data_IF_550559759592
#
_entry.id   IF_550559759592
#
_cell.length_a   1.000
_cell.length_b   1.000
_cell.length_c   1.000
_cell.angle_alpha   90.00
_cell.angle_beta   90.00
_cell.angle_gamma   90.00
#
_symmetry.space_group_name_H-M   'P 1'
#
loop_
_entity.id
_entity.type
_entity.pdbx_description
1 polymer ?
#
# COMPACT_ATOMS: atom_id res chain seq x y z
N UNK A 1 18.54 -12.62 -16.26
CA UNK A 1 18.29 -12.22 -17.79
C UNK A 1 18.06 -10.86 -17.85
N UNK A 2 19.09 -10.41 -18.72
CA UNK A 2 18.26 -8.62 -18.44
C UNK A 2 18.03 -8.12 -19.69
N UNK A 3 16.72 -7.96 -19.58
CA UNK A 3 15.68 -7.68 -20.42
C UNK A 3 16.28 -6.23 -21.10
N UNK A 4 16.83 -5.66 -22.40
CA UNK A 4 17.06 -4.59 -23.13
C UNK A 4 15.46 -3.44 -22.26
N UNK A 5 15.41 -2.50 -22.00
CA UNK A 5 14.46 -1.73 -21.15
C UNK A 5 13.33 -1.29 -22.38
N UNK A 6 13.28 -1.52 -23.43
CA UNK A 6 12.20 -1.86 -24.35
C UNK A 6 11.15 -3.12 -23.85
N UNK A 7 12.23 -3.86 -23.65
CA UNK A 7 11.54 -5.36 -23.95
C UNK A 7 10.77 -5.41 -22.18
N UNK A 8 11.47 -4.82 -21.00
CA UNK A 8 11.15 -4.86 -19.96
C UNK A 8 9.77 -4.14 -19.59
N UNK A 9 9.62 -2.83 -20.34
CA UNK A 9 8.02 -2.14 -20.19
C UNK A 9 7.15 -3.10 -20.95
N UNK A 10 7.60 -3.72 -21.87
CA UNK A 10 6.28 -4.50 -22.39
C UNK A 10 5.73 -5.68 -21.78
N UNK A 11 6.97 -6.21 -21.20
CA UNK A 11 6.49 -7.13 -19.95
C UNK A 11 5.51 -6.69 -18.68
N UNK A 12 5.98 -5.56 -18.20
CA UNK A 12 5.39 -4.71 -17.45
C UNK A 12 4.06 -4.16 -17.71
N UNK A 13 3.93 -3.82 -18.82
CA UNK A 13 2.77 -3.26 -19.54
C UNK A 13 1.53 -4.74 -19.83
N UNK A 14 2.33 -5.75 -20.23
CA UNK A 14 1.34 -6.53 -20.25
C UNK A 14 0.60 -7.13 -18.92
N UNK A 15 1.96 -7.82 -17.91
CA UNK A 15 0.96 -8.15 -16.41
C UNK A 15 0.51 -6.74 -15.79
N UNK A 16 0.53 -5.71 -15.99
CA UNK A 16 -0.79 -4.74 -15.63
C UNK A 16 -1.75 -4.61 -16.11
N UNK A 17 -2.10 -5.55 -18.04
CA UNK A 17 -3.02 -5.75 -18.38
C UNK A 17 -3.80 -6.86 -17.52
N UNK A 18 -2.88 -7.94 -18.06
CA UNK A 18 -3.60 -9.27 -17.34
C UNK A 18 -3.85 -8.97 -15.61
N UNK A 19 -3.13 -8.27 -14.69
CA UNK A 19 -3.62 -7.97 -13.56
C UNK A 19 -5.37 -7.10 -13.92
N UNK A 20 -5.14 -6.29 -13.91
CA UNK A 20 -6.50 -5.53 -14.13
C UNK A 20 -7.51 -5.74 -14.94
N UNK A 21 -7.50 -6.73 -16.02
CA UNK A 21 -8.33 -7.35 -16.70
C UNK A 21 -7.96 -9.13 -16.67
N UNK A 22 -8.09 -9.85 -15.23
CA UNK A 22 -8.45 -10.87 -15.30
C UNK A 22 -8.95 -11.95 -16.33
N UNK A 23 -8.70 -12.80 -17.31
CA UNK A 23 -8.97 -12.95 -18.71
C UNK A 23 -8.81 -12.51 -19.64
N UNK A 24 -7.82 -11.57 -20.13
CA UNK A 24 -7.52 -11.24 -20.79
C UNK A 24 -6.87 -11.80 -22.19
N UNK A 25 -7.45 -12.27 -23.50
CA UNK A 25 -6.87 -12.88 -24.57
C UNK A 25 -5.30 -12.08 -24.67
N UNK A 26 -4.75 -13.22 -25.57
CA UNK A 26 -3.34 -12.43 -26.35
C UNK A 26 -4.04 -11.76 -27.95
N UNK A 27 -5.10 -11.60 -28.26
CA UNK A 27 -5.41 -11.01 -28.77
C UNK A 27 -5.81 -9.39 -28.74
N UNK A 28 -6.50 -9.46 -27.63
CA UNK A 28 -6.90 -7.95 -26.87
C UNK A 28 -5.43 -7.61 -26.00
N UNK A 29 -4.65 -8.22 -25.74
CA UNK A 29 -3.09 -7.34 -25.35
C UNK A 29 -2.49 -6.89 -26.60
N UNK A 30 -2.40 -7.92 -27.65
CA UNK A 30 -2.23 -7.23 -28.78
C UNK A 30 -2.92 -5.76 -29.32
N UNK A 31 -4.06 -5.65 -29.13
CA UNK A 31 -4.81 -4.90 -29.82
C UNK A 31 -4.46 -3.29 -29.13
N UNK A 32 -4.50 -3.94 -27.66
CA UNK A 32 -4.33 -2.77 -26.32
C UNK A 32 -3.17 -1.95 -26.15
N UNK A 33 -2.33 -2.75 -26.70
CA UNK A 33 -0.85 -2.22 -26.62
C UNK A 33 -0.29 -1.65 -27.65
N UNK A 34 -0.63 -1.92 -28.81
CA UNK A 34 -0.21 -1.96 -30.55
C UNK A 34 0.71 -2.56 -30.69
N UNK A 35 1.14 -3.82 -29.99
CA UNK A 35 2.44 -4.23 -30.14
C UNK A 35 2.11 -5.91 -31.16
N UNK A 36 3.23 -6.78 -32.06
CA UNK A 36 2.74 -7.52 -32.83
C UNK A 36 2.40 -9.03 -32.08
N UNK A 37 1.85 -10.03 -32.53
CA UNK A 37 0.90 -11.04 -31.68
C UNK A 37 2.16 -12.11 -31.42
N UNK A 38 3.59 -12.01 -32.28
CA UNK A 38 4.64 -12.63 -32.27
C UNK A 38 5.28 -12.08 -31.02
N UNK A 39 5.13 -11.02 -31.05
CA UNK A 39 5.90 -10.41 -29.46
C UNK A 39 4.98 -10.56 -28.46
N UNK A 40 4.10 -10.40 -28.19
CA UNK A 40 3.18 -10.87 -27.47
C UNK A 40 2.87 -12.38 -26.80
N UNK A 41 3.17 -13.21 -27.72
CA UNK A 41 3.26 -14.80 -27.75
C UNK A 41 4.75 -15.40 -26.98
N UNK A 42 5.66 -14.60 -27.69
CA UNK A 42 7.41 -14.52 -26.60
C UNK A 42 7.39 -14.20 -25.70
N UNK A 43 6.20 -12.92 -25.41
CA UNK A 43 6.31 -12.58 -23.60
C UNK A 43 5.09 -13.52 -22.69
N UNK A 44 4.19 -14.11 -23.29
CA UNK A 44 3.21 -14.65 -22.68
C UNK A 44 4.30 -16.34 -22.46
N UNK A 45 4.81 -16.76 -23.05
CA UNK A 45 5.24 -18.25 -23.06
C UNK A 45 6.47 -18.24 -22.28
N UNK A 46 7.31 -16.86 -21.92
CA UNK A 46 8.34 -16.37 -20.65
C UNK A 46 7.40 -16.36 -19.58
N UNK A 47 6.84 -15.76 -19.55
CA UNK A 47 5.81 -15.38 -18.10
C UNK A 47 5.34 -16.47 -17.86
N UNK A 48 4.89 -17.56 -18.39
CA UNK A 48 4.16 -18.98 -18.49
C UNK A 48 5.22 -19.96 -17.80
N UNK A 49 6.57 -19.67 -18.68
CA UNK A 49 7.89 -20.70 -18.33
C UNK A 49 8.30 -20.55 -16.96
N UNK A 50 8.06 -18.88 -16.38
CA UNK A 50 8.20 -18.75 -14.85
C UNK A 50 7.51 -18.24 -14.39
N UNK A 51 6.33 -19.49 -14.05
CA UNK A 51 5.37 -19.55 -13.50
C UNK A 51 4.40 -18.23 -13.08
N UNK A 52 4.39 -17.71 -14.18
CA UNK A 52 3.97 -16.13 -13.42
C UNK A 52 2.01 -16.01 -13.96
N UNK A 53 1.82 -16.75 -14.90
CA UNK A 53 0.52 -17.39 -15.55
C UNK A 53 0.24 -18.44 -15.54
N UNK A 54 -1.16 -18.47 -14.93
CA UNK A 54 -1.88 -19.89 -15.16
C UNK A 54 -2.45 -20.15 -16.60
N UNK A 55 -2.91 -21.52 -16.91
CA UNK A 55 -4.21 -21.49 -17.52
C UNK A 55 -5.54 -22.40 -16.77
N UNK A 56 -6.49 -21.87 -16.85
CA UNK A 56 -7.66 -21.89 -16.08
C UNK A 56 -8.31 -22.67 -17.29
N UNK A 57 -8.03 -23.29 -18.38
CA UNK A 57 -8.55 -23.76 -19.42
C UNK A 57 -7.80 -24.05 -20.68
N UNK A 58 -7.12 -25.26 -21.05
CA UNK A 58 -6.44 -25.41 -22.09
C UNK A 58 -7.16 -25.50 -23.53
N UNK A 59 -8.74 -25.84 -22.96
CA UNK A 59 -9.49 -26.15 -24.12
C UNK A 59 -10.46 -24.86 -24.69
N UNK A 60 -10.17 -23.71 -24.37
CA UNK A 60 -11.04 -22.75 -24.40
C UNK A 60 -10.33 -22.45 -26.32
N UNK A 61 -11.14 -21.97 -27.22
CA UNK A 61 -10.67 -21.27 -28.35
C UNK A 61 -9.93 -20.23 -28.40
N UNK A 62 -10.43 -19.37 -27.27
CA UNK A 62 -9.07 -18.16 -26.75
C UNK A 62 -9.10 -18.65 -25.34
N UNK A 63 -7.55 -18.59 -24.69
CA UNK A 63 -6.87 -18.94 -23.82
C UNK A 63 -7.09 -18.03 -22.58
N UNK A 64 -7.80 -17.90 -22.21
CA UNK A 64 -7.96 -16.57 -20.90
C UNK A 64 -6.41 -16.47 -19.80
N UNK A 65 -6.11 -15.58 -19.87
CA UNK A 65 -4.65 -15.52 -19.20
C UNK A 65 -4.88 -14.74 -17.31
N UNK A 66 -4.41 -15.72 -16.47
CA UNK A 66 -4.47 -15.29 -15.15
C UNK A 66 -3.03 -14.82 -15.08
N UNK A 67 -2.97 -14.09 -13.71
CA UNK A 67 -1.69 -14.07 -12.99
C UNK A 67 -1.47 -15.66 -11.70
N UNK A 68 -1.00 -16.21 -11.99
CA UNK A 68 -0.64 -17.09 -10.69
C UNK A 68 -0.24 -16.24 -9.26
N UNK A 69 -1.49 -16.78 -8.33
CA UNK A 69 -1.43 -16.12 -6.92
C UNK A 69 -0.47 -16.36 -6.67
N UNK A 70 0.31 -17.33 -6.15
CA UNK A 70 1.04 -18.15 -5.29
C UNK A 70 2.75 -17.55 -5.72
N UNK A 71 2.58 -16.94 -6.71
CA UNK A 71 3.98 -16.33 -7.19
C UNK A 71 4.82 -14.98 -6.60
N UNK A 72 3.57 -14.64 -6.13
CA UNK A 72 4.77 -13.77 -5.03
C UNK A 72 3.67 -13.19 -3.71
N UNK A 73 4.28 -13.35 -2.67
CA UNK A 73 3.79 -12.92 -2.01
C UNK A 73 4.42 -11.51 -1.02
N UNK A 74 3.36 -10.30 -0.75
CA UNK A 74 3.74 -9.12 0.05
C UNK A 74 3.40 -9.04 1.72
N UNK A 75 3.93 -8.36 2.29
CA UNK A 75 3.24 -7.75 3.28
C UNK A 75 2.85 -6.78 3.86
N UNK A 76 2.01 -5.89 3.72
CA UNK A 76 1.77 -4.64 4.48
C UNK A 76 1.23 -4.54 6.13
N UNK A 77 1.68 -3.61 6.57
CA UNK A 77 2.25 -3.08 7.80
C UNK A 77 1.61 -2.10 8.08
N UNK A 78 -0.07 -1.75 9.04
CA UNK A 78 -0.50 -0.61 9.39
C UNK A 78 0.54 -0.42 10.77
N UNK A 79 1.17 1.09 10.93
CA UNK A 79 1.67 1.61 11.91
C UNK A 79 1.01 2.77 12.60
N UNK A 80 0.64 2.64 13.99
CA UNK A 80 -0.32 3.66 14.58
C UNK A 80 -0.02 3.49 16.06
N UNK A 81 0.20 4.81 16.49
CA UNK A 81 0.59 5.10 17.84
C UNK A 81 0.17 3.85 18.84
N UNK A 82 -0.97 3.21 18.51
CA UNK A 82 -1.91 2.48 19.50
C UNK A 82 -0.91 0.81 19.27
N UNK A 83 -1.31 0.88 17.96
CA UNK A 83 -0.88 -0.68 17.05
C UNK A 83 -0.21 -0.72 16.10
N UNK A 84 -0.17 -1.99 15.96
CA UNK A 84 0.25 -2.29 14.49
C UNK A 84 -0.30 -3.64 14.25
N UNK A 85 -0.52 -3.43 12.47
CA UNK A 85 -1.35 -4.76 11.77
C UNK A 85 -0.41 -4.85 11.16
N UNK A 86 0.13 -6.59 10.99
CA UNK A 86 0.33 -7.09 9.71
C UNK A 86 -0.42 -7.93 8.78
N UNK A 87 -0.22 -7.51 7.71
CA UNK A 87 -1.04 -9.36 7.05
C UNK A 87 -0.15 -9.04 5.55
N UNK A 88 -0.60 -10.45 5.28
CA UNK A 88 0.43 -11.10 4.37
C UNK A 88 -0.25 -10.92 2.94
N UNK A 89 -0.27 -11.22 2.41
CA UNK A 89 -1.38 -11.43 0.94
C UNK A 89 -0.71 -11.64 0.06
N UNK A 90 -1.38 -12.07 -1.38
CA UNK A 90 -1.02 -12.63 -2.77
C UNK A 90 -0.53 -11.40 -3.52
N UNK A 91 -0.38 -12.08 -4.91
CA UNK A 91 -0.25 -10.99 -5.29
C UNK A 91 -2.19 -10.07 -6.32
N UNK A 92 -3.11 -11.42 -5.62
CA UNK A 92 -4.20 -10.80 -6.35
C UNK A 92 -5.17 -9.79 -4.40
N UNK A 93 -4.20 -9.80 -3.90
CA UNK A 93 -4.47 -9.21 -2.50
C UNK A 93 -5.58 -9.93 -1.88
N UNK A 94 -5.69 -11.44 -1.79
CA UNK A 94 -6.07 -12.62 -0.62
C UNK A 94 -4.86 -12.27 0.42
N UNK A 95 -5.40 -12.29 1.61
CA UNK A 95 -5.21 -12.54 2.88
C UNK A 95 -4.74 -13.60 3.38
N UNK A 96 -3.55 -13.91 3.58
CA UNK A 96 -3.19 -15.44 4.38
C UNK A 96 -2.70 -15.95 5.56
N UNK A 97 -1.84 -14.28 5.94
CA UNK A 97 -1.45 -14.12 7.21
C UNK A 97 -1.88 -12.84 8.05
N UNK A 98 -2.18 -13.03 9.10
CA UNK A 98 -2.64 -11.46 9.61
C UNK A 98 -1.95 -11.36 11.56
N UNK A 99 -1.33 -10.76 11.78
CA UNK A 99 -1.12 -10.23 12.97
C UNK A 99 -1.10 -8.96 13.63
N UNK A 100 -1.54 -8.92 14.97
CA UNK A 100 -1.65 -7.60 15.51
C UNK A 100 -0.55 -7.44 16.52
N UNK A 101 0.17 -6.21 17.25
CA UNK A 101 0.40 -6.03 18.35
C UNK A 101 -0.56 -4.54 19.04
N UNK A 102 -0.17 -4.80 20.31
CA UNK A 102 -0.56 -3.62 20.99
C UNK A 102 0.92 -2.68 20.94
N UNK A 103 0.96 -1.47 20.41
CA UNK A 103 2.05 -0.72 20.48
C UNK A 103 2.68 -0.85 22.02
N UNK A 104 3.90 -1.73 21.91
CA UNK A 104 4.65 -1.71 23.27
C UNK A 104 6.12 -1.20 23.10
N UNK A 105 6.73 -0.89 22.02
CA UNK A 105 8.13 -0.57 21.35
C UNK A 105 8.02 1.18 21.59
N UNK A 106 9.13 1.43 22.25
CA UNK A 106 9.40 2.91 21.85
C UNK A 106 9.34 3.53 20.67
N UNK A 107 9.68 3.30 19.91
CA UNK A 107 10.53 3.41 18.64
C UNK A 107 10.46 2.83 17.17
N UNK A 108 9.33 3.17 16.13
CA UNK A 108 9.15 2.10 15.06
C UNK A 108 10.14 1.76 14.26
N UNK A 109 11.51 1.69 14.11
CA UNK A 109 12.74 1.34 14.05
C UNK A 109 12.45 -0.17 14.59
N UNK A 110 12.80 -0.09 15.73
CA UNK A 110 12.84 -1.09 16.70
C UNK A 110 11.61 -2.28 16.98
N UNK A 111 10.33 -1.45 16.34
CA UNK A 111 9.79 -3.10 15.85
C UNK A 111 9.54 -3.67 14.51
N UNK A 112 10.46 -2.62 13.82
CA UNK A 112 10.59 -3.01 12.37
C UNK A 112 11.69 -4.11 12.33
N UNK A 113 12.77 -3.80 13.30
CA UNK A 113 14.10 -5.03 13.41
C UNK A 113 14.04 -5.94 13.97
N UNK A 114 13.38 -5.72 15.17
CA UNK A 114 12.50 -7.44 16.50
C UNK A 114 11.60 -7.79 15.65
N UNK A 115 10.33 -7.81 15.99
CA UNK A 115 9.07 -8.19 15.94
C UNK A 115 8.57 -8.34 14.55
N UNK A 116 8.85 -7.46 13.38
CA UNK A 116 8.88 -7.48 12.03
C UNK A 116 9.07 -8.32 11.43
N UNK A 117 10.59 -8.19 12.13
CA UNK A 117 11.54 -9.55 10.91
C UNK A 117 11.27 -10.54 11.53
N UNK A 118 11.31 -10.30 12.97
CA UNK A 118 11.39 -12.08 13.57
C UNK A 118 9.63 -12.99 12.84
N UNK A 119 8.68 -11.87 12.67
CA UNK A 119 7.78 -12.39 12.37
C UNK A 119 7.81 -13.25 10.70
N UNK A 120 8.05 -11.86 9.90
CA UNK A 120 8.76 -12.06 8.41
C UNK A 120 9.72 -13.72 8.38
N UNK A 121 10.69 -13.70 8.97
CA UNK A 121 11.63 -14.72 8.88
C UNK A 121 10.92 -16.08 9.50
N UNK A 122 9.85 -16.40 10.74
CA UNK A 122 9.17 -16.99 10.85
C UNK A 122 8.24 -18.10 9.89
N UNK A 123 7.49 -16.66 8.96
CA UNK A 123 6.43 -17.12 8.33
C UNK A 123 6.74 -18.29 6.95
N UNK A 124 5.72 -18.63 7.03
CA UNK A 124 5.44 -19.82 5.49
C UNK A 124 6.14 -19.28 4.45
N UNK A 125 5.33 -18.18 4.30
CA UNK A 125 5.35 -17.45 2.89
C UNK A 125 6.59 -16.90 2.64
N UNK A 126 7.19 -16.97 1.44
CA UNK A 126 8.35 -15.90 0.81
C UNK A 126 8.04 -14.91 0.51
N UNK A 127 8.09 -13.68 1.59
CA UNK A 127 7.82 -12.41 1.65
C UNK A 127 8.95 -11.85 0.48
N UNK A 128 8.13 -11.39 -0.72
CA UNK A 128 9.32 -10.51 -1.13
C UNK A 128 9.23 -9.08 -0.89
N UNK A 129 8.27 -8.17 -0.73
CA UNK A 129 8.96 -6.59 -0.21
C UNK A 129 7.39 -7.20 0.97
N UNK A 130 7.85 -5.46 1.63
CA UNK A 130 7.52 -5.41 2.89
C UNK A 130 6.83 -3.58 2.90
N UNK A 131 5.31 -3.44 2.48
CA UNK A 131 4.65 -1.81 2.64
C UNK A 131 4.60 -1.62 3.78
N UNK A 132 4.91 -0.23 4.60
CA UNK A 132 4.89 0.17 5.71
C UNK A 132 3.44 1.74 5.58
N UNK A 133 2.55 1.81 6.07
CA UNK A 133 1.50 2.66 5.96
C UNK A 133 1.40 3.29 7.63
N UNK A 134 2.19 4.65 7.37
CA UNK A 134 2.30 5.04 8.66
C UNK A 134 1.94 6.79 8.36
N UNK A 135 1.41 7.09 9.38
CA UNK A 135 0.76 8.58 9.49
C UNK A 135 1.60 9.45 9.75
N UNK A 136 1.92 11.16 8.89
CA UNK A 136 2.39 11.61 8.74
C UNK A 136 2.95 12.08 7.26
N UNK A 137 3.88 13.13 7.32
CA UNK A 137 4.90 13.19 6.00
C UNK A 137 5.99 12.17 5.31
N UNK A 138 5.94 11.60 4.76
CA UNK A 138 6.49 9.90 4.10
C UNK A 138 7.62 10.95 3.18
N UNK A 139 9.22 10.75 2.95
CA UNK A 139 9.45 10.37 1.73
C UNK A 139 9.98 9.24 1.52
N UNK A 140 8.94 8.86 0.55
CA UNK A 140 8.85 7.45 0.28
C UNK A 140 9.99 6.70 -0.94
N UNK A 141 10.62 8.02 -1.42
CA UNK A 141 11.94 7.27 -2.63
C UNK A 141 13.16 6.99 -1.48
N UNK A 142 13.15 7.95 -0.54
CA UNK A 142 14.54 7.38 0.52
C UNK A 142 14.20 6.93 2.27
N UNK A 143 13.07 6.58 2.03
CA UNK A 143 12.00 5.30 2.96
C UNK A 143 12.48 6.66 4.96
N UNK A 144 12.07 7.21 4.49
CA UNK A 144 12.08 8.62 5.58
C UNK A 144 11.07 9.04 6.19
N UNK A 145 10.49 9.20 6.97
CA UNK A 145 9.13 10.14 7.63
C UNK A 145 10.33 11.03 7.68
N UNK A 146 9.68 12.37 7.48
CA UNK A 146 10.04 13.94 6.81
C UNK A 146 9.51 14.50 8.37
N UNK A 147 8.01 14.37 8.85
CA UNK A 147 7.43 14.58 10.26
C UNK A 147 6.31 13.81 10.41
N UNK A 148 5.75 13.80 11.64
CA UNK A 148 4.73 12.67 12.11
C UNK A 148 4.00 12.89 13.40
N UNK A 149 3.09 14.11 13.81
CA UNK A 149 2.45 14.35 14.79
C UNK A 149 1.80 13.24 16.08
N UNK A 150 1.46 12.12 15.27
CA UNK A 150 1.02 11.13 16.36
C UNK A 150 1.94 10.64 16.82
N UNK A 151 3.24 10.17 15.81
CA UNK A 151 4.79 9.80 16.84
C UNK A 151 5.27 10.57 17.14
N UNK A 152 4.93 12.13 17.19
CA UNK A 152 5.86 13.33 17.81
C UNK A 152 7.33 13.49 17.54
N UNK A 153 7.37 13.10 15.91
CA UNK A 153 8.33 13.24 15.49
C UNK A 153 8.66 14.54 14.67
N UNK A 154 9.23 15.22 14.35
CA UNK A 154 9.84 16.67 14.71
C UNK A 154 10.90 16.37 13.89
N UNK A 155 11.51 15.80 13.81
CA UNK A 155 13.19 15.84 12.59
C UNK A 155 12.82 13.96 11.52
N UNK A 156 13.91 14.63 10.61
CA UNK A 156 13.46 13.43 9.45
C UNK A 156 14.47 12.49 10.09
N UNK A 157 13.10 11.07 10.16
CA UNK A 157 13.69 9.77 10.61
C UNK A 157 14.12 8.83 9.59
N UNK A 158 15.00 8.23 9.37
CA UNK A 158 15.21 7.31 8.58
C UNK A 158 15.15 5.52 9.13
N UNK A 159 14.29 5.22 8.08
CA UNK A 159 13.76 3.37 8.15
C UNK A 159 14.96 2.24 7.88
N UNK A 160 15.10 1.62 8.57
CA UNK A 160 15.58 0.72 7.52
C UNK A 160 14.92 0.03 6.07
N UNK A 161 15.85 -0.05 5.54
CA UNK A 161 14.96 -0.06 3.53
C UNK A 161 15.06 -1.41 3.32
N UNK A 162 15.67 -2.63 4.64
CA UNK A 162 15.42 -3.65 4.42
C UNK A 162 15.60 -4.46 5.40
N UNK A 163 14.82 -5.85 5.68
CA UNK A 163 14.66 -6.46 7.02
C UNK A 163 14.94 -7.70 6.18
N UNK A 164 15.68 -8.59 7.74
CA UNK A 164 15.79 -10.24 7.66
C UNK A 164 17.34 -10.08 6.81
N UNK A 165 17.85 -11.44 7.10
CA UNK A 165 18.52 -11.94 6.09
C UNK A 165 18.67 -12.04 4.26
N UNK A 166 17.20 -12.03 3.78
CA UNK A 166 17.21 -12.54 2.49
C UNK A 166 17.15 -10.59 2.20
N UNK A 167 17.69 -9.60 2.69
CA UNK A 167 17.42 -8.41 2.29
C UNK A 167 15.94 -8.09 1.78
N UNK A 168 14.57 -8.31 2.56
CA UNK A 168 13.49 -7.88 2.03
C UNK A 168 13.08 -6.38 1.97
N UNK A 169 13.25 -6.03 0.73
CA UNK A 169 12.72 -4.44 0.57
C UNK A 169 12.12 -3.97 1.39
N UNK A 170 11.74 -2.54 2.31
CA UNK A 170 11.07 -1.88 2.57
C UNK A 170 10.73 -1.13 1.85
N UNK A 171 9.10 -0.58 2.12
CA UNK A 171 8.58 0.66 1.53
C UNK A 171 7.81 1.36 2.40
N UNK A 172 8.00 2.82 2.43
CA UNK A 172 7.12 3.33 3.23
C UNK A 172 6.05 4.54 2.60
N UNK A 173 4.78 4.40 3.38
CA UNK A 173 3.81 5.25 2.39
C UNK A 173 3.41 5.90 3.75
N UNK A 174 2.33 6.89 3.34
CA UNK A 174 1.63 7.69 4.46
C UNK A 174 -0.14 7.38 4.15
N UNK A 175 -0.56 6.85 5.43
CA UNK A 175 -0.78 6.10 5.70
C UNK A 175 -2.49 6.32 4.74
N UNK A 176 -3.40 7.29 4.62
CA UNK A 176 -4.52 8.16 3.91
C UNK A 176 -3.64 8.01 2.46
N UNK A 177 -2.73 8.21 1.90
CA UNK A 177 -2.18 7.23 0.51
C UNK A 177 -2.43 5.80 -0.09
N UNK A 178 -2.26 5.09 1.27
CA UNK A 178 -2.07 3.64 1.37
C UNK A 178 -3.97 3.28 1.03
N UNK A 179 -4.63 3.87 1.82
CA UNK A 179 -6.23 3.31 1.53
C UNK A 179 -6.77 3.86 0.19
N UNK A 180 -5.90 5.23 -0.27
CA UNK A 180 -6.05 5.13 -2.07
C UNK A 180 -5.71 4.56 -2.62
N UNK A 181 -4.68 3.74 -2.50
CA UNK A 181 -3.84 2.60 -3.23
C UNK A 181 -5.32 1.34 -3.43
N UNK A 182 -5.86 1.17 -2.06
CA UNK A 182 -6.40 0.09 -2.10
C UNK A 182 -7.49 0.15 -3.13
N UNK A 183 -8.33 1.33 -3.38
CA UNK A 183 -9.10 1.81 -4.21
C UNK A 183 -8.37 1.40 -6.01
N UNK A 184 -7.12 1.93 -5.88
CA UNK A 184 -6.80 1.60 -6.85
C UNK A 184 -6.33 0.08 -7.39
N UNK A 185 -6.07 -0.43 -6.57
CA UNK A 185 -5.23 -1.72 -6.64
C UNK A 185 -6.11 -2.87 -6.68
N UNK A 186 -8.40 -2.69 -6.01
CA UNK A 186 -8.61 -3.46 -5.94
C UNK A 186 -9.91 -3.20 -6.41
N UNK A 187 -10.32 -2.04 -6.16
CA UNK A 187 -11.45 -1.52 -7.11
C UNK A 187 -11.32 -1.02 -8.23
N UNK A 188 -10.39 -1.24 -8.95
CA UNK A 188 -9.78 -0.70 -10.12
C UNK A 188 -9.80 0.57 -10.48
N UNK A 189 -10.35 1.68 -9.66
CA UNK A 189 -10.73 2.93 -9.62
C UNK A 189 -9.44 3.47 -10.24
N UNK A 190 -9.24 3.87 -11.45
CA UNK A 190 -7.81 4.74 -12.35
C UNK A 190 -8.24 6.06 -12.79
N UNK A 191 -10.06 6.98 -12.03
CA UNK A 191 -9.89 8.30 -12.46
C UNK A 191 -9.34 8.92 -11.70
N UNK A 192 -9.53 10.51 -11.71
CA UNK A 192 -9.24 11.36 -10.35
C UNK A 192 -10.45 11.50 -9.03
N UNK A 193 -9.80 11.03 -8.05
CA UNK A 193 -10.36 11.29 -6.97
C UNK A 193 -9.40 11.53 -5.26
N UNK A 194 -10.65 12.27 -4.88
CA UNK A 194 -10.07 12.65 -3.04
C UNK A 194 -10.12 11.79 -2.00
N UNK A 195 -9.67 11.24 -1.92
CA UNK A 195 -10.09 10.39 -0.38
C UNK A 195 -9.63 11.05 1.06
N UNK A 196 -10.59 11.75 1.91
CA UNK A 196 -10.66 12.15 3.18
C UNK A 196 -10.94 11.37 3.82
N UNK A 197 -10.35 11.08 5.16
CA UNK A 197 -9.98 10.02 6.27
C UNK A 197 -10.03 11.29 7.43
N UNK A 198 -11.12 10.53 8.29
CA UNK A 198 -11.41 11.10 9.75
C UNK A 198 -11.34 10.47 10.71
N UNK A 199 -10.04 10.16 11.30
CA UNK A 199 -10.03 9.36 12.48
C UNK A 199 -10.31 10.60 14.00
N UNK A 200 -11.12 10.29 15.24
CA UNK A 200 -12.07 10.47 16.17
C UNK A 200 -10.54 9.85 16.78
N UNK A 201 -9.73 10.32 17.73
CA UNK A 201 -8.86 9.76 19.40
C UNK A 201 -9.60 9.71 20.51
N UNK A 202 -9.62 8.71 20.79
CA UNK A 202 -10.28 8.70 22.22
C UNK A 202 -9.80 9.36 23.38
N UNK A 203 -10.18 9.84 24.23
CA UNK A 203 -9.66 10.27 25.65
C UNK A 203 -9.55 8.71 26.29
N UNK A 204 -8.02 8.39 26.33
CA UNK A 204 -8.40 6.87 27.36
C UNK A 204 -8.54 7.21 28.86
N UNK A 205 -8.60 8.77 28.99
CA UNK A 205 -9.13 8.82 30.88
C UNK A 205 -11.10 9.07 30.48
N UNK A 206 -11.18 9.15 29.40
CA UNK A 206 -12.35 9.64 29.53
C UNK A 206 -13.20 9.46 28.12
N UNK A 207 -14.07 8.61 27.99
CA UNK A 207 -14.87 7.12 27.39
C UNK A 207 -15.56 8.24 26.13
N UNK A 208 -15.88 9.23 26.99
CA UNK A 208 -17.46 10.39 26.49
C UNK A 208 -16.84 11.04 25.76
N UNK A 209 -15.16 11.74 25.45
CA UNK A 209 -14.67 12.59 24.64
C UNK A 209 -13.78 11.68 23.69
N UNK A 210 -13.66 13.02 22.57
CA UNK A 210 -11.92 12.93 21.85
C UNK A 210 -11.25 13.62 22.67
N UNK A 211 -9.96 12.92 22.41
CA UNK A 211 -8.55 14.39 22.71
C UNK A 211 -8.32 14.87 21.37
N UNK A 212 -8.54 14.17 20.03
CA UNK A 212 -8.43 15.38 19.09
C UNK A 212 -9.12 14.34 18.06
N UNK A 213 -9.95 14.98 16.82
CA UNK A 213 -9.84 14.56 15.57
C UNK A 213 -8.56 14.63 14.39
N UNK A 214 -7.92 13.80 13.71
CA UNK A 214 -7.17 13.78 12.79
C UNK A 214 -7.64 13.64 11.46
N UNK A 215 -7.26 14.36 10.80
CA UNK A 215 -7.66 14.31 9.15
C UNK A 215 -6.85 14.08 8.10
N UNK A 216 -6.90 13.15 7.38
CA UNK A 216 -5.65 12.82 6.17
C UNK A 216 -6.53 13.50 4.30
N UNK A 217 -5.72 13.78 4.32
CA UNK A 217 -6.30 13.88 2.93
C UNK A 217 -5.76 13.56 1.15
N UNK A 218 -5.74 12.35 0.76
CA UNK A 218 -5.04 11.85 -0.44
C UNK A 218 -5.68 12.18 -1.47
N UNK A 219 -4.82 12.76 -3.00
CA UNK A 219 -5.13 13.19 -4.37
C UNK A 219 -4.59 12.03 -5.05
N UNK A 220 -5.59 11.33 -6.33
CA UNK A 220 -5.18 10.51 -6.91
C UNK A 220 -5.63 10.90 -8.40
N UNK A 221 -4.63 11.07 -9.56
CA UNK A 221 -5.58 11.04 -10.77
C UNK A 221 -4.44 9.79 -11.59
N UNK A 222 -5.59 9.49 -12.44
CA UNK A 222 -4.93 8.38 -13.61
C UNK A 222 -4.42 7.41 -12.74
N UNK A 223 -4.97 6.59 -11.20
CA UNK A 223 -4.10 5.18 -10.52
C UNK A 223 -2.82 6.03 -10.09
N UNK A 224 -2.37 7.18 -9.99
CA UNK A 224 -1.43 7.51 -9.32
C UNK A 224 -1.66 8.84 -8.24
N UNK A 225 -0.73 8.60 -7.20
CA UNK A 225 -1.08 9.48 -5.74
C UNK A 225 -0.36 10.79 -5.96
N UNK A 226 -0.85 11.62 -5.57
CA UNK A 226 0.15 13.23 -6.07
C UNK A 226 0.39 13.41 -4.55
N UNK A 227 1.72 13.26 -4.11
CA UNK A 227 2.35 13.27 -2.95
C UNK A 227 2.68 15.23 -3.15
N UNK A 228 2.84 15.86 -3.92
CA UNK A 228 2.96 17.22 -3.78
C UNK A 228 4.85 17.31 -3.81
N UNK A 229 5.93 18.32 -4.30
CA UNK A 229 6.66 18.70 -4.29
C UNK A 229 7.68 18.56 -2.91
N UNK A 230 6.79 18.30 -1.77
CA UNK A 230 7.34 18.10 -0.55
C UNK A 230 6.70 17.22 0.33
N UNK A 231 6.19 16.12 -0.50
CA UNK A 231 5.55 14.93 0.12
C UNK A 231 3.99 15.54 0.84
N UNK A 232 3.74 16.82 1.01
CA UNK A 232 2.88 17.40 2.05
C UNK A 232 1.47 17.33 1.06
N UNK A 233 0.94 16.92 0.21
CA UNK A 233 -0.15 17.33 -0.80
C UNK A 233 -1.33 16.01 0.35
N UNK A 234 -2.11 17.50 0.83
CA UNK A 234 -3.30 16.74 1.84
C UNK A 234 -3.10 16.64 2.67
N UNK A 235 -1.79 17.40 3.40
CA UNK A 235 -1.67 17.91 4.68
C UNK A 235 -2.22 18.67 5.06
N UNK A 236 -3.76 18.91 5.49
CA UNK A 236 -4.68 19.88 5.76
C UNK A 236 -4.84 20.20 7.15
N UNK A 237 -4.14 20.73 8.40
CA UNK A 237 -3.96 20.22 9.84
C UNK A 237 -4.97 20.88 10.19
N UNK A 238 -6.20 22.46 9.24
CA UNK A 238 -6.84 23.02 9.62
C UNK A 238 -8.70 22.65 9.28
N UNK A 239 -7.89 22.53 8.06
CA UNK A 239 -9.24 21.65 7.38
C UNK A 239 -10.56 22.13 7.88
N UNK A 240 -10.68 21.38 9.17
CA UNK A 240 -11.90 21.54 9.74
C UNK A 240 -11.38 21.23 11.91
N UNK A 241 -10.46 22.54 11.92
CA UNK A 241 -10.27 23.05 13.44
C UNK A 241 -11.81 23.55 13.75
N UNK A 242 -12.60 22.62 14.38
CA UNK A 242 -13.80 23.46 15.13
C UNK A 242 -13.51 24.01 16.65
N UNK A 243 -13.05 25.47 15.59
CA UNK A 243 -13.33 26.86 16.34
C UNK A 243 -13.91 26.84 17.34
N UNK A 244 -15.18 26.75 17.25
CA UNK A 244 -16.33 26.72 18.51
C UNK A 244 -16.09 25.93 19.16
N UNK A 245 -15.28 24.90 19.52
CA UNK A 245 -15.42 24.19 20.76
C UNK A 245 -13.50 24.84 21.62
N UNK A 246 -13.03 25.50 21.34
CA UNK A 246 -11.61 25.75 21.59
C UNK A 246 -11.75 27.18 22.61
N UNK A 247 -13.51 27.55 22.75
CA UNK A 247 -13.93 28.63 23.55
C UNK A 247 -14.01 27.78 24.64
N UNK A 248 -13.32 27.22 25.63
CA UNK A 248 -13.09 26.79 27.05
C UNK A 248 -12.75 25.24 27.36
N UNK A 249 -12.93 24.06 26.53
CA UNK A 249 -12.18 22.98 26.71
C UNK A 249 -11.68 22.17 25.82
N UNK A 250 -10.57 21.51 26.12
CA UNK A 250 -9.69 20.70 25.08
C UNK A 250 -10.36 19.85 24.17
N UNK A 251 -11.48 19.50 24.48
CA UNK A 251 -12.17 18.17 24.28
C UNK A 251 -13.47 18.16 23.69
N UNK A 252 -13.89 17.18 22.31
CA UNK A 252 -15.08 17.01 22.13
C UNK A 252 -15.51 15.89 22.60
N UNK A 253 -17.26 16.20 22.78
CA UNK A 253 -17.64 15.20 23.66
C UNK A 253 -18.33 14.48 21.94
N UNK A 254 -18.86 13.27 22.75
CA UNK A 254 -19.61 11.92 21.66
C UNK A 254 -21.46 12.80 21.21
N UNK A 255 -21.61 12.96 22.26
CA UNK A 255 -23.08 13.73 22.22
C UNK A 255 -23.21 15.06 21.26
N UNK A 256 -22.70 15.91 20.13
CA UNK A 256 -23.03 16.18 18.87
C UNK A 256 -23.15 15.34 17.59
N UNK A 257 -23.78 14.25 17.76
CA UNK A 257 -23.67 13.18 16.49
C UNK A 257 -24.15 14.10 15.69
N UNK A 258 -23.93 14.08 14.23
CA UNK A 258 -24.06 14.02 13.43
C UNK A 258 -24.54 13.18 12.20
#
# INVERSE_FOLDING_TARGET
MTFGKTKYWQICSILKLIYQNPGITRKELSCLLSIDKAMVTHIINYLTSDNWLIKKDPFAKQIPLHLNADRLYVAGVEIQPEYQHLVICNIQGAILFKKSWAFSQPEISDFINKELTETINKCAYDVFAVGLAIPGVCDTENNRIIASNPFKIEAPTELPKTIGKKQIPIFIENDTRCLGWNKVSFEKDFGNFLLTVYQCIDNPENQDEYVRISNGVSFFSKGTSWAGAHNCAGEIPDLFSIKEYAAGNNFIPYCEKL
#
